data_IF_729740443463
#
_entry.id   IF_729740443463
#
_cell.length_a   1.000
_cell.length_b   1.000
_cell.length_c   1.000
_cell.angle_alpha   90.00
_cell.angle_beta   90.00
_cell.angle_gamma   90.00
#
_symmetry.space_group_name_H-M   'P 1'
#
loop_
_entity.id
_entity.type
_entity.pdbx_description
1 polymer ?
#
# COMPACT_ATOMS: atom_id res chain seq x y z
N UNK A 1 -6.26 -18.08 1.13
CA UNK A 1 -6.49 -16.79 0.33
C UNK A 1 -6.24 -15.47 1.61
N UNK A 2 -5.61 -14.26 1.20
CA UNK A 2 -5.61 -13.19 2.04
C UNK A 2 -6.45 -12.57 2.61
N UNK A 3 -6.99 -12.20 3.51
CA UNK A 3 -8.17 -11.37 4.09
C UNK A 3 -7.67 -9.96 4.50
N UNK A 4 -7.72 -9.15 4.32
CA UNK A 4 -7.92 -7.42 4.28
C UNK A 4 -9.12 -6.54 4.89
N UNK A 5 -8.76 -6.50 5.97
CA UNK A 5 -9.67 -5.18 6.79
C UNK A 5 -9.35 -4.17 7.41
N UNK A 6 -9.82 -2.85 6.60
CA UNK A 6 -9.75 -1.62 6.86
C UNK A 6 -10.90 -1.27 7.95
N UNK A 7 -10.28 -0.55 8.85
CA UNK A 7 -11.61 0.57 9.75
C UNK A 7 -10.99 2.10 9.57
N UNK A 8 -11.75 2.56 9.42
CA UNK A 8 -11.83 4.31 9.97
C UNK A 8 -12.85 4.60 11.30
N UNK A 9 -12.38 4.52 12.09
CA UNK A 9 -13.67 5.50 13.36
C UNK A 9 -13.29 6.43 13.47
N UNK A 10 -14.32 7.18 13.33
CA UNK A 10 -14.49 8.73 13.66
C UNK A 10 -14.54 8.66 15.16
N UNK A 11 -13.89 9.96 16.29
CA UNK A 11 -14.10 9.99 17.58
C UNK A 11 -13.68 11.67 17.94
N UNK A 12 -14.04 11.94 18.91
CA UNK A 12 -14.42 13.07 19.64
C UNK A 12 -12.91 13.90 19.42
N UNK A 13 -11.70 13.05 19.29
CA UNK A 13 -10.24 13.36 18.96
C UNK A 13 -9.91 13.41 17.98
N UNK A 14 -10.47 12.71 16.88
CA UNK A 14 -10.14 12.68 15.69
C UNK A 14 -10.53 11.31 14.84
N UNK A 15 -9.54 10.63 14.03
CA UNK A 15 -9.86 9.37 13.29
C UNK A 15 -8.77 8.53 13.91
N UNK A 16 -9.44 7.23 14.08
CA UNK A 16 -8.56 6.13 14.15
C UNK A 16 -8.13 5.21 13.10
N UNK A 17 -7.47 4.84 12.57
CA UNK A 17 -7.34 3.83 11.43
C UNK A 17 -6.93 2.77 11.98
N UNK A 18 -7.00 1.53 11.35
CA UNK A 18 -6.58 0.22 11.29
C UNK A 18 -6.86 -0.85 10.11
N UNK A 19 -5.40 -0.88 9.87
CA UNK A 19 -5.73 -2.18 8.87
C UNK A 19 -4.75 -3.71 9.29
N UNK A 20 -5.90 -4.58 8.92
CA UNK A 20 -5.05 -5.80 9.35
C UNK A 20 -5.40 -6.71 8.06
N UNK A 21 -3.99 -7.46 7.75
CA UNK A 21 -4.36 -8.54 7.44
C UNK A 21 -4.05 -10.21 7.18
N UNK A 22 -4.73 -10.71 7.35
CA UNK A 22 -4.39 -12.34 7.55
C UNK A 22 -4.42 -13.44 6.53
N UNK A 23 -3.48 -14.62 6.35
CA UNK A 23 -3.26 -15.78 6.06
C UNK A 23 -2.37 -15.30 4.57
N UNK A 24 -2.35 -16.50 3.75
CA UNK A 24 -1.77 -16.81 3.03
C UNK A 24 -2.82 -16.64 1.45
N UNK A 25 -2.07 -15.88 0.61
CA UNK A 25 -2.37 -16.05 -1.36
C UNK A 25 -3.11 -17.14 -1.55
N UNK A 26 -2.25 -18.15 -2.03
CA UNK A 26 -1.62 -19.41 -2.67
C UNK A 26 -1.92 -19.63 -3.80
N UNK A 27 -1.50 -17.87 -4.31
CA UNK A 27 -1.23 -18.08 -5.65
C UNK A 27 0.01 -18.66 -6.62
N UNK A 28 1.01 -19.07 -5.02
CA UNK A 28 2.34 -19.70 -6.26
C UNK A 28 2.47 -20.61 -4.30
N UNK A 29 3.85 -21.69 -4.69
CA UNK A 29 4.55 -22.16 -4.08
C UNK A 29 5.31 -21.23 -2.62
N UNK A 30 5.57 -21.11 -1.43
CA UNK A 30 6.14 -20.32 -0.90
C UNK A 30 7.49 -19.98 -1.22
N UNK A 31 7.64 -18.46 -1.28
CA UNK A 31 9.43 -17.89 -1.81
C UNK A 31 8.79 -17.52 -3.57
N UNK A 32 7.48 -18.21 -4.28
CA UNK A 32 7.20 -17.43 -5.61
C UNK A 32 5.86 -16.85 -5.30
N UNK A 33 5.43 -16.43 -4.46
CA UNK A 33 3.80 -15.96 -4.17
C UNK A 33 4.29 -14.88 -4.47
N UNK A 34 3.78 -14.43 -5.26
CA UNK A 34 3.62 -13.08 -5.77
C UNK A 34 2.73 -12.10 -5.03
N UNK A 35 1.64 -12.26 -4.50
CA UNK A 35 0.31 -11.95 -4.06
C UNK A 35 0.50 -11.86 -2.66
N UNK A 36 0.97 -12.63 -2.36
CA UNK A 36 1.85 -12.90 -0.39
C UNK A 36 3.01 -11.54 -0.69
N UNK A 37 4.03 -11.90 -1.46
CA UNK A 37 5.13 -10.55 -1.47
C UNK A 37 4.47 -9.59 -1.78
N UNK A 38 3.41 -8.94 -2.74
CA UNK A 38 2.76 -7.65 -2.47
C UNK A 38 1.83 -7.17 -1.57
N UNK A 39 1.32 -8.10 -0.80
CA UNK A 39 0.52 -7.71 0.36
C UNK A 39 1.53 -7.85 1.69
N UNK A 40 2.31 -8.23 1.77
CA UNK A 40 3.21 -8.53 2.71
C UNK A 40 4.50 -6.89 2.66
N UNK A 41 4.38 -5.87 1.19
CA UNK A 41 5.04 -5.27 0.94
C UNK A 41 4.43 -4.39 1.40
N UNK A 42 3.22 -4.09 1.12
CA UNK A 42 2.35 -2.83 1.88
C UNK A 42 1.65 -2.82 3.35
N UNK A 43 1.86 -4.02 3.84
CA UNK A 43 1.43 -4.46 5.51
C UNK A 43 3.20 -3.51 5.75
N UNK A 44 3.89 -4.17 5.73
CA UNK A 44 5.34 -3.85 6.19
C UNK A 44 6.11 -2.32 5.92
N UNK A 45 6.05 -1.78 4.69
CA UNK A 45 6.20 -0.68 4.22
C UNK A 45 5.49 0.26 5.55
N UNK A 46 3.85 0.03 5.66
CA UNK A 46 3.10 0.78 6.49
C UNK A 46 3.51 0.55 8.17
N UNK A 47 4.13 -0.77 8.75
CA UNK A 47 4.42 0.09 10.06
C UNK A 47 6.15 0.04 10.04
N UNK A 48 7.15 0.12 9.15
CA UNK A 48 8.45 0.81 9.23
C UNK A 48 8.01 1.97 8.89
N UNK A 49 7.18 2.81 8.09
CA UNK A 49 6.95 3.99 7.90
C UNK A 49 6.32 4.82 9.37
N UNK A 50 5.31 4.00 10.42
CA UNK A 50 4.46 4.42 11.34
C UNK A 50 5.87 4.00 12.73
N UNK A 51 6.84 3.83 12.43
CA UNK A 51 7.83 3.29 13.74
C UNK A 51 8.04 4.01 14.47
N UNK A 52 8.06 5.75 14.42
CA UNK A 52 8.33 6.67 15.16
C UNK A 52 6.98 7.50 15.75
N UNK A 53 6.38 6.46 15.60
CA UNK A 53 4.40 7.54 15.84
C UNK A 53 4.15 6.94 17.01
N UNK A 54 4.37 7.91 17.91
CA UNK A 54 3.73 7.39 19.74
C UNK A 54 2.56 7.12 19.45
N UNK A 55 1.29 7.32 18.62
CA UNK A 55 0.01 7.24 18.16
C UNK A 55 -0.16 5.73 17.94
N UNK A 56 0.99 4.92 17.00
CA UNK A 56 0.94 4.19 16.28
C UNK A 56 1.41 2.66 17.24
N UNK A 57 0.96 1.46 16.63
CA UNK A 57 1.17 0.31 17.17
C UNK A 57 1.45 -0.62 15.93
N UNK A 58 1.72 -1.80 16.18
CA UNK A 58 1.59 -3.15 15.13
C UNK A 58 1.99 -4.13 16.05
N UNK A 59 0.76 -5.30 15.68
CA UNK A 59 0.96 -6.32 16.26
C UNK A 59 0.70 -7.67 15.48
N UNK A 60 1.64 -8.08 15.78
CA UNK A 60 1.67 -9.81 14.52
C UNK A 60 1.61 -11.04 15.34
N UNK A 61 0.69 -11.67 15.35
CA UNK A 61 0.68 -12.99 15.73
C UNK A 61 0.35 -14.55 14.57
N UNK A 62 0.67 -15.85 14.84
CA UNK A 62 -0.11 -17.15 14.05
C UNK A 62 -1.21 -17.04 14.63
N UNK A 63 -1.74 -17.49 13.35
CA UNK A 63 -3.58 -18.35 13.50
C UNK A 63 -3.52 -19.30 12.87
N UNK A 64 -3.81 -20.44 13.04
CA UNK A 64 -4.22 -21.67 12.64
C UNK A 64 -4.64 -21.42 11.01
N UNK A 65 -5.27 -20.49 10.44
CA UNK A 65 -5.08 -20.00 9.15
C UNK A 65 -3.81 -19.18 8.29
N UNK A 66 -3.32 -19.05 9.19
CA UNK A 66 -2.02 -18.54 8.72
C UNK A 66 -1.28 -16.96 9.41
N UNK A 67 -0.38 -16.46 8.96
CA UNK A 67 -0.18 -15.23 9.83
C UNK A 67 -0.74 -14.16 9.27
N UNK A 68 -1.04 -13.70 10.95
CA UNK A 68 -1.60 -11.95 10.60
C UNK A 68 -0.99 -11.15 11.76
N UNK A 69 -1.25 -9.14 10.71
CA UNK A 69 -0.70 -8.47 11.02
C UNK A 69 -1.17 -7.80 10.73
N UNK A 70 -1.84 -6.55 12.02
CA UNK A 70 -2.42 -5.71 12.38
C UNK A 70 -1.62 -4.44 12.44
N UNK A 71 -1.58 -3.38 12.16
CA UNK A 71 -1.65 -1.82 12.15
C UNK A 71 -2.41 -0.95 12.28
N UNK A 72 -1.88 -0.29 13.58
CA UNK A 72 -3.49 0.56 13.94
C UNK A 72 -2.56 2.17 14.43
N UNK A 73 -3.20 3.41 13.76
CA UNK A 73 -2.76 4.33 14.60
C UNK A 73 -4.08 5.10 15.00
N UNK A 74 -3.92 5.58 16.36
CA UNK A 74 -4.81 6.02 17.45
C UNK A 74 -5.45 7.58 17.25
N UNK A 75 -6.15 8.16 17.43
CA UNK A 75 -6.16 9.98 16.99
C UNK A 75 -5.61 10.25 18.23
N UNK A 76 -5.13 11.66 18.41
CA UNK A 76 -5.13 12.11 16.58
C UNK A 76 -4.26 11.73 15.94
N UNK A 77 -4.43 11.82 14.33
CA UNK A 77 -3.69 11.08 13.43
C UNK A 77 -3.41 12.57 12.56
N UNK A 78 -2.35 12.12 12.58
CA UNK A 78 -1.51 13.33 11.31
C UNK A 78 -1.78 13.40 10.20
N UNK A 79 -2.16 13.95 9.72
CA UNK A 79 -2.23 14.00 8.00
C UNK A 79 -1.91 12.95 7.29
N UNK A 80 -0.12 13.28 7.37
CA UNK A 80 0.56 12.30 6.85
C UNK A 80 -0.18 10.31 6.89
N UNK A 81 -0.28 10.69 8.13
CA UNK A 81 -0.40 8.95 8.59
C UNK A 81 -1.58 8.44 8.12
N UNK A 82 -2.40 9.32 7.91
CA UNK A 82 -4.19 9.17 6.76
C UNK A 82 -3.23 8.83 5.86
N UNK A 83 -2.66 9.44 5.01
CA UNK A 83 -2.20 9.51 3.62
C UNK A 83 -1.64 8.12 3.35
N UNK A 84 -0.67 7.70 4.63
CA UNK A 84 0.00 6.23 4.52
C UNK A 84 -1.17 5.52 4.41
N UNK A 85 -2.09 5.04 5.17
CA UNK A 85 -3.44 4.16 5.13
C UNK A 85 -3.93 4.06 3.97
N UNK A 86 -4.17 5.55 3.30
CA UNK A 86 -4.84 5.65 2.24
C UNK A 86 -4.19 4.62 0.58
N UNK A 87 -2.95 5.21 1.16
CA UNK A 87 -1.88 4.67 -0.31
C UNK A 87 -1.83 3.05 -0.02
N UNK A 88 -1.86 2.62 1.47
CA UNK A 88 -2.04 1.38 1.61
C UNK A 88 -3.21 0.27 1.53
N UNK A 89 -4.64 1.09 1.24
CA UNK A 89 -5.87 0.92 1.52
C UNK A 89 -5.66 0.92 -0.16
N UNK A 90 -5.36 2.02 -1.15
CA UNK A 90 -5.07 1.47 -2.45
C UNK A 90 -4.51 0.23 -3.00
N UNK A 91 -3.51 0.32 -2.16
CA UNK A 91 -2.80 -0.83 -2.84
C UNK A 91 -3.39 -2.38 -2.57
N UNK A 92 -4.30 -2.36 -1.69
CA UNK A 92 -4.54 -3.86 -1.08
C UNK A 92 -6.14 -3.70 -2.23
N UNK A 93 -6.74 -3.11 -2.27
CA UNK A 93 -8.08 -2.85 -3.69
C UNK A 93 -7.52 -2.91 -4.96
N UNK A 94 -6.14 -2.49 -5.03
CA UNK A 94 -5.52 -2.98 -6.27
C UNK A 94 -5.38 -4.41 -6.69
N UNK A 95 -4.94 -5.17 -5.24
CA UNK A 95 -4.12 -6.50 -5.42
C UNK A 95 -6.02 -7.39 -5.66
N UNK A 96 -6.67 -6.94 -4.76
CA UNK A 96 -8.28 -7.38 -4.83
C UNK A 96 -8.67 -7.81 -5.68
N UNK A 97 -8.86 -6.35 -6.64
CA UNK A 97 -9.08 -6.45 -8.39
C UNK A 97 -8.13 -7.18 -8.69
N UNK A 98 -7.13 -7.30 -9.16
CA UNK A 98 -6.16 -8.41 -9.81
C UNK A 98 -5.97 -9.65 -9.56
N UNK A 99 -6.05 -9.94 -8.21
CA UNK A 99 -6.19 -11.11 -7.27
C UNK A 99 -7.17 -12.10 -6.94
N UNK A 100 -8.67 -11.73 -7.21
CA UNK A 100 -9.99 -11.57 -6.26
C UNK A 100 -9.64 -13.44 -5.76
N UNK A 101 -9.37 -14.25 -6.00
CA UNK A 101 -9.39 -15.29 -5.51
C UNK A 101 -8.06 -15.52 -5.04
N UNK A 102 -7.49 -14.87 -4.89
CA UNK A 102 -6.21 -15.17 -3.43
C UNK A 102 -6.00 -14.05 -2.87
N UNK A 103 -6.89 -12.70 -2.76
CA UNK A 103 -6.81 -12.01 -1.61
C UNK A 103 -8.62 -10.73 -1.59
N UNK A 104 -8.97 -10.93 -0.59
CA UNK A 104 -9.90 -10.17 -0.34
C UNK A 104 -10.02 -8.94 0.46
N UNK A 105 -10.41 -7.99 -0.15
CA UNK A 105 -9.92 -6.34 0.71
C UNK A 105 -11.71 -6.07 1.20
N UNK A 106 -11.99 -5.60 2.44
CA UNK A 106 -13.29 -5.05 3.07
C UNK A 106 -12.62 -3.90 3.66
N UNK A 107 -13.49 -2.63 3.17
CA UNK A 107 -13.98 -1.68 3.79
C UNK A 107 -14.67 -1.49 4.80
N UNK A 108 -14.63 -1.43 6.08
CA UNK A 108 -15.90 -1.46 7.45
C UNK A 108 -15.57 -0.36 7.78
N UNK A 109 -15.03 0.78 7.39
CA UNK A 109 -15.28 2.46 7.90
C UNK A 109 -16.30 2.59 8.52
N UNK A 110 -16.41 2.62 9.60
CA UNK A 110 -17.80 3.42 10.57
C UNK A 110 -17.56 5.15 10.17
N UNK A 111 -18.10 5.93 8.92
CA UNK A 111 -17.92 7.34 8.72
C UNK A 111 -19.16 7.57 10.05
N UNK A 112 -18.87 8.45 11.62
CA UNK A 112 -20.02 9.05 11.77
C UNK A 112 -21.18 9.90 11.16
N UNK A 113 -22.08 9.67 11.21
CA UNK A 113 -23.28 10.37 10.40
C UNK A 113 -22.75 11.89 10.95
N UNK A 114 -21.86 12.79 10.78
CA UNK A 114 -21.06 14.11 10.80
C UNK A 114 -21.62 14.49 9.27
N UNK A 115 -23.11 14.86 9.53
CA UNK A 115 -23.90 15.12 8.29
C UNK A 115 -23.39 15.00 6.91
N UNK A 116 -24.35 14.34 5.98
CA UNK A 116 -24.80 14.26 4.58
C UNK A 116 -24.67 15.75 4.01
N UNK A 117 -23.33 16.41 4.21
CA UNK A 117 -23.45 18.10 4.07
C UNK A 117 -23.51 17.21 2.45
N UNK A 118 -24.91 17.26 1.39
CA UNK A 118 -24.87 17.51 0.07
C UNK A 118 -24.12 17.93 -0.92
N UNK A 119 -23.61 17.02 -1.26
CA UNK A 119 -22.46 17.25 -1.92
C UNK A 119 -23.20 17.95 -3.76
N UNK A 120 -24.55 17.98 -3.51
CA UNK A 120 -25.58 18.48 -4.39
C UNK A 120 -25.43 20.42 -4.44
N UNK A 121 -25.10 20.64 -3.25
CA UNK A 121 -25.09 21.90 -3.47
C UNK A 121 -23.68 23.21 -4.36
N UNK A 122 -22.60 22.27 -4.81
CA UNK A 122 -21.43 22.16 -5.33
C UNK A 122 -21.94 21.78 -7.02
N UNK A 123 -22.87 21.07 -7.57
CA UNK A 123 -23.37 21.19 -8.66
C UNK A 123 -24.35 22.44 -9.76
N UNK A 124 -24.18 23.42 -9.03
CA UNK A 124 -24.82 24.44 -9.82
C UNK A 124 -23.77 25.80 -9.22
N UNK A 125 -23.27 25.70 -10.83
CA UNK A 125 -22.62 26.99 -11.19
C UNK A 125 -20.67 26.86 -11.25
N UNK A 126 -20.17 26.66 -12.23
CA UNK A 126 -18.86 26.32 -12.63
C UNK A 126 -18.89 25.68 -13.66
N UNK A 127 -18.77 25.93 -14.75
CA UNK A 127 -18.41 25.79 -16.21
C UNK A 127 -16.95 26.02 -16.38
N UNK A 128 -16.30 24.64 -16.26
CA UNK A 128 -14.86 24.69 -16.56
C UNK A 128 -13.97 23.70 -15.96
N UNK A 129 -14.25 22.72 -15.24
CA UNK A 129 -13.45 21.54 -15.35
C UNK A 129 -13.42 20.54 -15.76
N UNK A 130 -12.49 20.42 -16.59
CA UNK A 130 -12.29 19.09 -17.06
C UNK A 130 -12.48 17.95 -16.46
N UNK A 131 -13.34 16.64 -16.62
CA UNK A 131 -13.52 15.57 -15.55
C UNK A 131 -12.11 14.72 -15.69
N UNK A 132 -11.71 14.68 -14.43
CA UNK A 132 -10.61 13.48 -13.72
C UNK A 132 -11.52 12.71 -14.72
N UNK A 133 -9.96 12.16 -15.43
CA UNK A 133 -9.80 10.73 -16.19
C UNK A 133 -9.69 9.43 -15.23
N UNK A 134 -10.95 8.41 -15.31
CA UNK A 134 -11.03 7.32 -14.61
C UNK A 134 -9.85 6.57 -14.44
N UNK A 135 -9.51 5.89 -13.35
CA UNK A 135 -8.03 4.81 -13.81
C UNK A 135 -8.10 4.08 -14.83
N UNK A 136 -9.03 3.44 -15.69
CA UNK A 136 -9.20 2.65 -16.29
C UNK A 136 -9.16 3.69 -17.43
N UNK A 137 -9.25 5.29 -17.71
CA UNK A 137 -9.03 5.97 -18.61
C UNK A 137 -7.49 6.05 -18.92
N UNK A 138 -6.84 6.84 -17.80
CA UNK A 138 -6.04 6.40 -17.36
C UNK A 138 -4.82 5.50 -18.19
N UNK A 139 -4.97 4.14 -17.79
CA UNK A 139 -4.70 3.15 -18.13
C UNK A 139 -4.25 2.94 -19.45
N UNK A 140 -5.79 3.42 -20.48
CA UNK A 140 -5.73 3.33 -22.11
C UNK A 140 -5.41 4.55 -22.35
N UNK A 141 -5.26 5.48 -21.94
CA UNK A 141 -4.18 6.85 -22.63
C UNK A 141 -2.56 6.05 -22.22
N UNK A 142 -2.00 5.60 -21.41
CA UNK A 142 -0.89 4.76 -21.40
C UNK A 142 -0.68 3.91 -22.39
N UNK A 143 -1.55 3.12 -22.93
CA UNK A 143 -1.36 2.08 -23.90
C UNK A 143 -1.54 2.40 -25.13
N UNK A 144 -2.16 3.56 -25.40
CA UNK A 144 -2.38 4.24 -26.98
C UNK A 144 -1.28 5.18 -27.07
N UNK A 145 -0.53 5.14 -26.16
CA UNK A 145 0.55 6.27 -26.98
C UNK A 145 0.71 7.61 -26.36
N UNK A 146 -0.12 8.34 -26.24
CA UNK A 146 -0.89 9.75 -26.03
C UNK A 146 -0.79 10.66 -25.20
N UNK A 147 0.07 9.84 -24.24
CA UNK A 147 0.62 10.35 -22.78
C UNK A 147 2.21 9.86 -22.96
N UNK A 148 3.11 10.80 -23.68
CA UNK A 148 4.59 10.25 -23.36
C UNK A 148 4.95 10.41 -21.98
N UNK A 149 5.62 9.56 -21.17
CA UNK A 149 5.97 9.54 -19.53
C UNK A 149 6.80 11.12 -20.04
N UNK A 150 6.69 11.90 -19.00
CA UNK A 150 7.41 13.04 -19.08
C UNK A 150 9.16 12.97 -19.09
N UNK A 151 9.94 13.62 -19.84
CA UNK A 151 11.60 13.18 -19.93
C UNK A 151 12.09 13.89 -18.19
N UNK A 152 11.89 13.17 -17.70
CA UNK A 152 12.87 13.43 -16.52
C UNK A 152 14.59 13.14 -16.99
N UNK A 153 15.30 14.25 -17.30
CA UNK A 153 17.19 14.24 -17.17
C UNK A 153 17.19 13.19 -16.37
N UNK A 154 17.43 12.08 -16.92
CA UNK A 154 18.46 11.12 -16.59
C UNK A 154 20.15 11.90 -15.91
N UNK A 155 20.43 12.38 -15.09
CA UNK A 155 21.65 12.69 -15.14
C UNK A 155 22.15 11.86 -14.44
N UNK A 156 23.09 10.93 -14.67
CA UNK A 156 24.71 10.35 -14.40
C UNK A 156 24.85 10.12 -12.99
N UNK A 157 24.96 8.67 -12.56
CA UNK A 157 25.98 8.17 -11.84
C UNK A 157 25.62 6.77 -11.71
N UNK A 158 25.71 5.62 -12.22
CA UNK A 158 25.62 4.18 -11.92
C UNK A 158 26.94 3.89 -10.89
N UNK A 159 26.95 3.73 -9.79
CA UNK A 159 28.15 3.56 -9.08
C UNK A 159 29.02 2.34 -9.41
N UNK A 160 30.32 1.88 -9.51
CA UNK A 160 30.94 0.79 -10.58
C UNK A 160 30.74 -0.48 -9.72
N UNK A 161 30.65 -1.54 -10.10
CA UNK A 161 30.21 -3.12 -9.52
C UNK A 161 31.64 -3.14 -8.66
N UNK A 162 31.72 -4.10 -7.41
CA UNK A 162 33.16 -4.49 -6.93
C UNK A 162 33.46 -5.41 -7.51
N UNK A 163 34.91 -5.01 -8.50
CA UNK A 163 36.05 -6.51 -8.82
C UNK A 163 36.11 -7.28 -7.73
N UNK A 164 35.79 -8.70 -8.33
CA UNK A 164 36.42 -9.49 -7.68
C UNK A 164 37.51 -9.53 -7.95
N UNK A 165 38.56 -9.29 -6.41
CA UNK A 165 40.05 -9.97 -6.50
C UNK A 165 40.00 -11.65 -6.05
N UNK A 166 40.23 -12.11 -7.35
CA UNK A 166 40.95 -13.54 -7.48
C UNK A 166 42.09 -13.78 -6.57
N UNK A 167 42.27 -14.16 -5.42
CA UNK A 167 43.67 -14.61 -4.58
C UNK A 167 44.23 -15.82 -4.71
N UNK A 168 44.96 -16.19 -5.79
CA UNK A 168 45.71 -17.38 -6.22
C UNK A 168 46.84 -17.55 -4.64
N UNK A 169 46.19 -18.52 -4.00
CA UNK A 169 47.21 -19.34 -3.24
C UNK A 169 47.96 -20.32 -3.98
N UNK A 170 49.17 -20.21 -4.46
CA UNK A 170 50.26 -20.80 -4.18
C UNK A 170 51.12 -21.14 -2.78
N UNK A 171 51.63 -22.51 -2.94
CA UNK A 171 52.84 -22.66 -2.50
C UNK A 171 52.94 -23.68 -0.67
N UNK A 172 53.30 -24.96 -0.83
CA UNK A 172 54.26 -25.96 -0.47
C UNK A 172 55.17 -25.37 0.20
N UNK A 173 55.34 -26.02 1.49
CA UNK A 173 56.33 -26.32 1.79
C UNK A 173 57.34 -26.39 3.50
N UNK A 174 57.43 -27.54 3.87
CA UNK A 174 58.08 -27.70 4.99
C UNK A 174 57.64 -28.71 6.16
#
# INVERSE_FOLDING_TARGET
MIKVLYNELDGPEGVTLRLEAAGHAGYAPAGQDIVCAGASTLMQALVYLLAGEENAHADAWEEPEGPRLAVQADAPCAAWVQGAFELAKAGFALLAERYPDNLRFADVSRRGERGMMDLQLFAEGGEGAAPALSAAQTQQAIASGTMKPGSAKADEAAPPAPEKTAEETGGEGG
#
